data_IF_664665456843
#
_entry.id   IF_664665456843
#
_cell.length_a   1.000
_cell.length_b   1.000
_cell.length_c   1.000
_cell.angle_alpha   90.00
_cell.angle_beta   90.00
_cell.angle_gamma   90.00
#
_symmetry.space_group_name_H-M   'P 1'
#
loop_
_entity.id
_entity.type
_entity.pdbx_description
1 polymer ?
#
# COMPACT_ATOMS: atom_id res chain seq x y z
N UNK A 1 39.85 -3.43 14.98
CA UNK A 1 38.83 -3.38 15.52
C UNK A 1 38.10 -3.99 14.90
N UNK A 2 37.14 -5.28 15.35
CA UNK A 2 36.71 -6.02 14.46
C UNK A 2 35.07 -5.92 13.87
N UNK A 3 35.57 -5.89 13.14
CA UNK A 3 34.01 -5.58 12.03
C UNK A 3 33.10 -6.38 12.61
N UNK A 4 31.95 -6.03 13.48
CA UNK A 4 30.62 -6.50 14.05
C UNK A 4 29.98 -6.73 12.81
N UNK A 5 30.02 -8.32 12.15
CA UNK A 5 29.46 -8.73 11.32
C UNK A 5 28.10 -8.50 11.29
N UNK A 6 27.10 -7.32 11.56
CA UNK A 6 26.09 -7.58 11.63
C UNK A 6 25.21 -8.53 10.25
N UNK A 7 24.86 -9.55 10.79
CA UNK A 7 23.71 -10.10 10.22
C UNK A 7 22.44 -9.60 9.51
N UNK A 8 22.57 -9.23 8.46
CA UNK A 8 21.22 -9.03 7.60
C UNK A 8 19.75 -9.68 8.27
N UNK A 9 19.28 -8.48 9.04
CA UNK A 9 17.70 -8.71 9.39
C UNK A 9 17.32 -9.93 7.91
N UNK A 10 16.08 -10.51 8.31
CA UNK A 10 15.54 -11.33 7.16
C UNK A 10 14.60 -10.52 6.57
N UNK A 11 14.45 -10.46 5.52
CA UNK A 11 13.35 -9.20 4.30
C UNK A 11 12.23 -9.16 5.20
N UNK A 12 11.28 -9.86 5.72
CA UNK A 12 9.71 -9.46 6.75
C UNK A 12 10.57 -9.12 7.91
N UNK A 13 11.30 -9.42 8.88
CA UNK A 13 11.88 -8.40 10.32
C UNK A 13 11.90 -7.24 9.67
N UNK A 14 12.96 -6.84 9.01
CA UNK A 14 13.05 -5.48 8.03
C UNK A 14 11.72 -4.59 7.97
N UNK A 15 10.97 -5.44 7.47
CA UNK A 15 9.84 -4.66 6.66
C UNK A 15 8.28 -4.97 7.65
N UNK A 16 8.65 -5.31 9.00
CA UNK A 16 7.75 -6.01 9.81
C UNK A 16 6.78 -5.36 9.95
N UNK A 17 6.21 -3.50 9.46
CA UNK A 17 5.18 -2.78 9.88
C UNK A 17 4.42 -2.87 8.78
N UNK A 18 4.79 -2.47 7.25
CA UNK A 18 4.76 -3.11 6.32
C UNK A 18 4.10 -4.57 6.41
N UNK A 19 4.64 -5.66 6.54
CA UNK A 19 3.72 -6.92 6.83
C UNK A 19 2.76 -6.78 6.87
N UNK A 20 2.87 -6.14 8.39
CA UNK A 20 1.38 -6.00 9.40
C UNK A 20 0.20 -5.26 8.61
N UNK A 21 0.41 -4.35 7.97
CA UNK A 21 -0.61 -3.43 7.54
C UNK A 21 -1.10 -3.53 6.23
N UNK A 22 -0.59 -4.95 5.42
CA UNK A 22 -0.27 -6.02 4.57
C UNK A 22 -1.22 -6.72 4.49
N UNK A 23 -1.08 -7.54 6.01
CA UNK A 23 -1.95 -8.64 6.70
C UNK A 23 -3.14 -8.04 6.91
N UNK A 24 -3.24 -6.89 7.97
CA UNK A 24 -4.53 -6.23 8.59
C UNK A 24 -5.61 -5.88 7.07
N UNK A 25 -4.90 -5.71 5.68
CA UNK A 25 -5.76 -5.20 4.80
C UNK A 25 -5.88 -6.26 4.27
N UNK A 26 -5.77 -7.46 4.44
CA UNK A 26 -6.39 -8.63 3.57
C UNK A 26 -5.18 -9.40 2.40
N UNK A 27 -4.15 -8.31 1.86
CA UNK A 27 -3.71 -8.52 0.87
C UNK A 27 -2.92 -10.04 0.94
N UNK A 28 -2.07 -9.58 1.96
CA UNK A 28 -1.37 -10.78 2.43
C UNK A 28 -1.37 -11.64 3.03
N UNK A 29 -1.74 -12.77 3.22
CA UNK A 29 -1.78 -13.90 4.04
C UNK A 29 -1.63 -13.98 5.05
N UNK A 30 -2.62 -14.31 6.33
CA UNK A 30 -2.00 -14.37 7.80
C UNK A 30 -2.00 -15.53 8.69
N UNK A 31 -0.02 -15.81 8.19
CA UNK A 31 0.65 -16.87 9.06
C UNK A 31 0.25 -18.10 7.77
N UNK A 32 0.70 -19.00 8.17
CA UNK A 32 0.76 -20.17 7.61
C UNK A 32 -0.74 -20.80 7.25
N UNK A 33 -0.76 -21.10 5.99
CA UNK A 33 -1.99 -22.02 5.22
C UNK A 33 -2.71 -22.68 5.57
N UNK A 34 -1.93 -23.37 6.81
CA UNK A 34 -2.51 -24.92 7.40
C UNK A 34 -4.29 -24.93 7.99
N UNK A 35 -4.64 -23.35 8.26
CA UNK A 35 -6.11 -23.28 8.69
C UNK A 35 -6.76 -22.33 8.36
N UNK A 36 -8.28 -23.58 8.04
CA UNK A 36 -8.91 -23.20 6.97
C UNK A 36 -9.81 -21.35 7.01
N UNK A 37 -9.79 -21.24 8.61
CA UNK A 37 -10.51 -20.04 8.79
C UNK A 37 -9.78 -19.07 8.54
N UNK A 38 -8.21 -18.92 8.04
CA UNK A 38 -7.53 -17.53 7.92
C UNK A 38 -7.57 -17.42 6.53
N UNK A 39 -7.81 -18.60 6.02
CA UNK A 39 -8.11 -18.38 4.55
C UNK A 39 -9.41 -17.49 3.88
N UNK A 40 -10.74 -17.82 5.04
CA UNK A 40 -11.77 -17.30 5.23
C UNK A 40 -11.78 -15.81 5.60
N UNK A 41 -10.94 -15.15 6.43
CA UNK A 41 -10.78 -13.86 6.96
C UNK A 41 -10.04 -13.39 6.26
N UNK A 42 -8.86 -14.10 5.26
CA UNK A 42 -8.18 -13.11 4.52
C UNK A 42 -9.04 -12.75 3.30
N UNK A 43 -9.96 -13.69 2.43
CA UNK A 43 -10.97 -13.00 1.50
C UNK A 43 -11.97 -12.32 1.89
N UNK A 44 -12.68 -12.49 3.42
CA UNK A 44 -13.36 -11.30 4.41
C UNK A 44 -12.38 -9.65 3.82
N UNK A 45 -11.65 -9.80 4.19
CA UNK A 45 -10.73 -8.60 4.77
C UNK A 45 -10.32 -8.08 3.30
N UNK A 46 -10.45 -9.16 2.24
CA UNK A 46 -10.42 -8.40 0.89
C UNK A 46 -11.75 -7.43 0.51
N UNK A 47 -12.37 -8.51 0.64
CA UNK A 47 -14.01 -7.79 0.50
C UNK A 47 -14.28 -6.52 0.99
N UNK A 48 -14.01 -6.62 2.24
CA UNK A 48 -14.98 -5.52 3.08
C UNK A 48 -14.55 -4.02 2.80
N UNK A 49 -13.39 -3.54 2.08
CA UNK A 49 -13.18 -2.17 1.29
C UNK A 49 -14.53 -2.42 0.18
N UNK A 50 -14.85 -3.12 -0.83
CA UNK A 50 -15.57 -3.11 -1.80
C UNK A 50 -16.76 -2.94 -0.96
N UNK A 51 -17.50 -3.47 -0.24
CA UNK A 51 -19.01 -3.68 0.81
C UNK A 51 -18.99 -2.26 1.03
N UNK A 52 -17.54 -1.41 1.97
CA UNK A 52 -18.04 -0.54 2.30
C UNK A 52 -17.62 1.19 1.93
N UNK A 53 -17.16 0.85 0.49
CA UNK A 53 -17.33 2.19 -0.91
C UNK A 53 -18.40 2.06 -1.56
N UNK A 54 -19.33 0.56 -1.46
CA UNK A 54 -20.38 0.60 -2.00
C UNK A 54 -21.16 1.27 -1.05
N UNK A 55 -20.98 0.99 0.22
CA UNK A 55 -22.24 1.85 0.95
C UNK A 55 -22.11 2.90 1.04
N UNK A 56 -21.06 3.75 1.09
CA UNK A 56 -20.46 5.07 1.40
C UNK A 56 -21.11 6.09 0.03
N UNK A 57 -21.23 5.35 -1.36
CA UNK A 57 -21.33 5.61 -2.40
C UNK A 57 -22.78 5.90 -2.59
N UNK A 58 -23.79 5.12 -1.99
CA UNK A 58 -25.61 5.46 -1.87
C UNK A 58 -25.88 6.67 -1.54
N UNK A 59 -25.12 7.63 -0.81
CA UNK A 59 -25.73 8.44 -0.41
C UNK A 59 -25.52 9.95 -0.93
N UNK A 60 -23.94 10.09 -1.66
CA UNK A 60 -23.39 10.98 -2.31
C UNK A 60 -24.53 11.25 -4.21
N UNK A 61 -24.43 10.19 -4.59
CA UNK A 61 -25.34 9.57 -5.80
C UNK A 61 -26.71 9.67 -5.80
N UNK A 62 -27.12 9.55 -4.43
CA UNK A 62 -28.66 10.18 -4.48
C UNK A 62 -28.58 11.72 -4.32
N UNK A 63 -28.34 12.36 -3.43
CA UNK A 63 -27.80 13.64 -3.87
C UNK A 63 -27.56 14.55 -4.88
N UNK A 64 -26.68 13.31 -5.70
CA UNK A 64 -26.61 14.20 -7.09
C UNK A 64 -27.81 14.02 -8.39
N UNK A 65 -28.33 12.67 -8.26
CA UNK A 65 -29.24 12.57 -8.92
C UNK A 65 -30.74 13.09 -8.88
N UNK A 66 -31.11 13.26 -7.19
CA UNK A 66 -32.53 13.72 -6.82
C UNK A 66 -32.38 15.17 -6.27
N UNK A 67 -31.37 15.53 -5.45
CA UNK A 67 -31.18 16.57 -4.50
C UNK A 67 -30.47 17.85 -4.47
N UNK A 68 -29.82 17.83 -6.22
CA UNK A 68 -28.96 19.19 -6.95
C UNK A 68 -29.13 20.32 -6.52
N UNK A 69 -29.23 21.14 -5.72
CA UNK A 69 -30.13 22.01 -5.55
C UNK A 69 -28.74 23.62 -4.85
N UNK A 70 -28.00 22.92 -4.19
CA UNK A 70 -26.69 23.84 -3.93
C UNK A 70 -25.37 23.25 -4.64
N UNK A 71 -24.68 24.40 -5.07
CA UNK A 71 -23.16 23.62 -6.37
C UNK A 71 -22.40 23.61 -5.48
N UNK A 72 -22.09 24.21 -3.89
CA UNK A 72 -21.39 23.83 -3.14
C UNK A 72 -20.78 22.41 -2.69
N UNK A 73 -22.61 22.11 -2.25
CA UNK A 73 -22.72 20.23 -1.62
C UNK A 73 -22.71 19.41 -3.22
N UNK A 74 -23.03 20.17 -3.66
CA UNK A 74 -22.94 19.44 -5.34
C UNK A 74 -21.37 18.93 -5.61
N UNK A 75 -20.68 20.10 -5.59
CA UNK A 75 -18.76 19.96 -5.59
C UNK A 75 -18.59 18.50 -4.59
N UNK A 76 -18.89 19.46 -3.66
CA UNK A 76 -18.40 18.02 -2.09
C UNK A 76 -18.40 16.69 -2.84
N UNK A 77 -19.79 16.29 -3.21
CA UNK A 77 -20.71 15.01 -3.33
C UNK A 77 -19.75 14.51 -4.66
N UNK A 78 -19.49 15.15 -6.04
CA UNK A 78 -18.78 14.94 -6.84
C UNK A 78 -17.21 14.38 -6.75
N UNK A 79 -16.96 15.04 -5.66
CA UNK A 79 -15.40 14.91 -5.17
C UNK A 79 -15.21 13.54 -3.99
N UNK A 80 -16.52 13.50 -3.78
CA UNK A 80 -16.21 12.10 -2.49
C UNK A 80 -16.62 10.60 -3.82
N UNK A 81 -17.57 10.64 -4.55
CA UNK A 81 -17.76 9.47 -5.51
C UNK A 81 -16.53 9.54 -6.36
N UNK A 82 -15.89 10.65 -7.22
CA UNK A 82 -14.74 10.62 -7.87
C UNK A 82 -13.29 9.48 -6.83
N UNK A 83 -13.30 9.93 -5.86
CA UNK A 83 -12.36 9.44 -4.28
C UNK A 83 -12.69 8.53 -4.40
N UNK A 84 -13.86 7.95 -3.68
CA UNK A 84 -14.70 6.63 -3.75
C UNK A 84 -14.40 5.44 -4.40
N UNK A 85 -14.72 6.07 -5.59
CA UNK A 85 -14.90 5.25 -6.44
C UNK A 85 -13.21 4.84 -7.26
N UNK A 86 -12.29 5.79 -7.10
CA UNK A 86 -11.23 5.40 -7.48
C UNK A 86 -10.98 4.52 -6.39
N UNK A 87 -10.96 4.78 -5.25
CA UNK A 87 -10.74 3.44 -4.39
C UNK A 87 -11.07 2.18 -4.32
N UNK A 88 -12.27 2.32 -4.89
CA UNK A 88 -13.13 1.00 -5.34
C UNK A 88 -12.06 0.17 -6.42
N UNK A 89 -11.80 1.03 -7.44
CA UNK A 89 -11.29 0.49 -8.88
C UNK A 89 -9.50 -0.33 -8.06
N UNK A 90 -8.95 0.73 -7.21
CA UNK A 90 -7.48 0.06 -6.53
C UNK A 90 -8.38 -1.24 -5.78
N UNK A 91 -9.23 -1.23 -5.36
CA UNK A 91 -9.15 -2.64 -4.21
C UNK A 91 -9.62 -4.02 -5.21
N UNK A 92 -10.73 -3.72 -6.42
CA UNK A 92 -10.73 -4.72 -7.29
C UNK A 92 -9.74 -5.08 -8.43
N UNK A 93 -8.60 -4.04 -8.56
CA UNK A 93 -7.22 -4.47 -9.31
C UNK A 93 -6.61 -4.96 -8.76
N UNK A 94 -6.15 -4.88 -7.17
CA UNK A 94 -5.58 -5.60 -6.39
C UNK A 94 -5.86 -6.72 -6.10
N UNK A 95 -7.33 -6.90 -5.54
CA UNK A 95 -7.77 -8.05 -4.82
C UNK A 95 -7.51 -9.02 -6.60
N UNK A 96 -7.99 -8.30 -7.91
CA UNK A 96 -7.63 -9.55 -8.91
C UNK A 96 -5.97 -9.49 -9.31
N UNK A 97 -5.29 -8.99 -8.64
CA UNK A 97 -3.88 -9.57 -9.17
C UNK A 97 -3.35 -10.15 -7.41
N UNK A 98 -3.69 -10.19 -6.57
CA UNK A 98 -3.12 -10.47 -5.14
C UNK A 98 -2.35 -11.39 -5.86
N UNK A 99 -2.44 -12.72 -6.04
CA UNK A 99 -1.98 -13.51 -6.23
C UNK A 99 -0.11 -13.75 -6.93
N UNK A 100 -0.72 -12.47 -7.95
CA UNK A 100 0.82 -11.97 -8.40
C UNK A 100 1.63 -11.10 -7.40
N UNK A 101 0.82 -10.48 -6.98
CA UNK A 101 1.16 -9.53 -5.79
C UNK A 101 2.59 -10.46 -4.73
N UNK A 102 1.88 -11.43 -4.15
CA UNK A 102 2.31 -12.64 -3.35
C UNK A 102 3.64 -13.09 -3.66
N UNK A 103 3.56 -13.48 -5.39
CA UNK A 103 4.59 -14.33 -6.05
C UNK A 103 5.32 -12.99 -5.76
N UNK A 104 5.58 -11.95 -6.18
CA UNK A 104 6.26 -10.91 -6.59
C UNK A 104 7.08 -10.69 -5.12
N UNK A 105 6.19 -10.63 -3.98
CA UNK A 105 7.01 -10.58 -2.68
C UNK A 105 7.85 -12.15 -2.21
N UNK A 106 7.42 -12.84 -2.88
CA UNK A 106 8.09 -13.93 -2.51
C UNK A 106 9.67 -13.89 -3.20
N UNK A 107 9.47 -13.71 -4.61
CA UNK A 107 10.49 -13.52 -5.71
C UNK A 107 11.44 -12.36 -4.52
N UNK A 108 11.07 -11.09 -4.23
CA UNK A 108 11.62 -10.04 -3.65
C UNK A 108 12.61 -10.33 -2.77
N UNK A 109 11.77 -11.31 -1.58
CA UNK A 109 12.32 -11.96 -0.60
C UNK A 109 13.43 -12.50 -0.51
N UNK A 110 13.30 -13.97 -2.04
CA UNK A 110 14.41 -14.81 -2.43
C UNK A 110 15.49 -14.06 -2.58
N UNK A 111 15.24 -12.86 -3.59
CA UNK A 111 16.70 -11.77 -3.62
C UNK A 111 17.03 -11.50 -2.75
N UNK A 112 16.40 -10.78 -1.83
CA UNK A 112 16.93 -10.21 -0.50
C UNK A 112 18.61 -11.37 -0.01
N UNK A 113 17.37 -12.54 0.17
CA UNK A 113 18.28 -13.64 0.71
C UNK A 113 19.31 -14.32 0.45
N UNK A 114 19.74 -14.32 -1.35
CA UNK A 114 20.37 -14.38 -1.98
C UNK A 114 21.33 -13.43 -2.48
N UNK A 115 21.43 -12.41 -1.49
CA UNK A 115 22.44 -11.10 -2.53
C UNK A 115 23.86 -11.28 -1.29
N UNK A 116 25.19 -10.83 -2.32
CA UNK A 116 26.07 -10.98 -1.70
C UNK A 116 26.23 -9.78 -0.73
N UNK A 117 27.16 -10.40 0.26
CA UNK A 117 27.66 -9.46 1.45
C UNK A 117 28.24 -7.90 1.09
N UNK A 118 29.15 -8.11 0.14
CA UNK A 118 29.72 -7.02 -0.49
C UNK A 118 28.65 -5.47 -0.94
N UNK A 119 27.68 -5.91 -1.16
CA UNK A 119 26.94 -5.09 -1.56
C UNK A 119 25.98 -4.50 -0.54
N UNK A 120 25.99 -4.95 0.74
CA UNK A 120 24.99 -4.65 1.36
C UNK A 120 24.29 -3.60 1.76
N UNK A 121 25.08 -2.87 1.78
CA UNK A 121 25.10 -1.15 2.08
C UNK A 121 24.50 -0.61 0.89
N UNK A 122 24.10 -1.15 -0.23
CA UNK A 122 23.81 -0.53 -1.43
C UNK A 122 21.89 -1.00 -1.10
N UNK A 123 21.61 -2.55 -0.63
CA UNK A 123 20.79 -2.86 -0.89
C UNK A 123 19.93 -2.38 0.33
N UNK A 124 20.79 -2.22 1.37
CA UNK A 124 20.09 -1.82 2.76
C UNK A 124 19.61 -0.07 2.27
N UNK A 125 20.28 0.82 1.50
CA UNK A 125 20.10 2.03 1.38
C UNK A 125 18.63 2.14 0.33
N UNK A 126 18.29 1.21 -0.48
CA UNK A 126 17.50 1.55 -1.02
C UNK A 126 16.04 0.77 -0.09
N UNK A 127 16.40 -0.20 0.38
CA UNK A 127 15.34 -0.76 1.50
C UNK A 127 14.69 0.57 2.95
N UNK A 128 15.86 1.10 3.24
CA UNK A 128 15.69 2.16 3.93
C UNK A 128 14.88 3.71 3.25
N UNK A 129 15.12 3.61 1.85
CA UNK A 129 14.38 4.50 1.07
C UNK A 129 12.47 4.46 1.14
N UNK A 130 12.99 2.79 0.58
CA UNK A 130 11.00 1.91 0.53
C UNK A 130 10.77 2.30 2.16
N UNK A 131 10.85 1.80 3.38
CA UNK A 131 11.06 2.06 4.17
C UNK A 131 10.37 3.55 4.60
N UNK A 132 11.40 4.60 4.53
CA UNK A 132 11.14 5.84 4.20
C UNK A 132 9.70 6.23 4.13
N UNK A 133 9.76 5.84 2.31
CA UNK A 133 7.95 6.28 1.25
C UNK A 133 6.76 5.86 2.17
N UNK A 134 7.24 4.29 2.40
CA UNK A 134 5.83 3.38 2.92
C UNK A 134 6.00 4.32 4.16
N UNK A 135 6.08 4.44 5.36
CA UNK A 135 5.73 5.21 6.57
C UNK A 135 5.25 6.43 6.17
N UNK A 136 5.79 7.52 5.44
CA UNK A 136 5.34 8.47 5.14
C UNK A 136 3.66 8.89 4.24
N UNK A 137 3.63 8.16 3.29
CA UNK A 137 2.63 7.67 2.73
C UNK A 137 1.65 7.18 3.54
N UNK A 138 1.64 6.47 4.79
CA UNK A 138 0.48 5.42 5.46
C UNK A 138 0.11 6.96 6.30
N UNK A 139 1.45 7.80 6.79
CA UNK A 139 0.83 8.49 7.83
C UNK A 139 -0.17 9.48 7.49
N UNK A 140 0.45 10.18 6.56
CA UNK A 140 0.39 10.99 5.53
C UNK A 140 -1.28 11.01 5.50
N UNK A 141 -1.24 9.76 4.54
CA UNK A 141 -2.99 9.06 4.29
C UNK A 141 -4.05 9.52 5.37
N UNK A 142 -3.60 8.70 6.88
CA UNK A 142 -4.00 8.90 8.04
C UNK A 142 -4.52 10.40 8.90
N UNK A 143 -3.28 11.35 8.31
CA UNK A 143 -3.57 12.64 8.79
C UNK A 143 -4.75 13.04 7.96
N UNK A 144 -4.33 13.28 6.58
CA UNK A 144 -5.57 13.39 5.69
C UNK A 144 -7.32 13.09 5.96
N UNK A 145 -7.49 11.76 6.31
CA UNK A 145 -8.60 11.34 6.93
C UNK A 145 -9.23 11.57 8.16
N UNK A 146 -7.98 11.70 8.78
CA UNK A 146 -8.59 12.25 10.07
C UNK A 146 -9.18 14.05 10.25
N UNK A 147 -8.18 14.65 9.05
CA UNK A 147 -8.64 16.00 9.19
C UNK A 147 -9.81 16.21 8.16
N UNK A 148 -10.18 15.40 7.41
CA UNK A 148 -12.13 14.83 6.94
C UNK A 148 -12.54 15.05 7.64
N UNK A 149 -12.77 14.15 8.63
CA UNK A 149 -13.59 13.43 9.27
C UNK A 149 -13.63 14.21 10.63
N UNK A 150 -12.71 15.20 10.95
CA UNK A 150 -12.86 16.36 11.40
C UNK A 150 -13.60 17.62 10.93
N UNK A 151 -13.54 17.93 9.67
CA UNK A 151 -14.40 18.93 8.97
C UNK A 151 -15.98 18.69 9.03
N UNK A 152 -15.86 17.12 9.10
CA UNK A 152 -17.70 16.69 9.47
C UNK A 152 -17.78 17.57 11.03
N UNK A 153 -17.45 17.14 11.88
CA UNK A 153 -17.62 17.52 13.09
C UNK A 153 -17.65 18.84 13.49
N UNK A 154 -16.72 19.71 12.89
CA UNK A 154 -17.02 21.08 12.98
C UNK A 154 -18.15 21.29 12.66
N UNK A 155 -18.53 21.02 11.35
CA UNK A 155 -19.96 21.34 10.25
C UNK A 155 -20.98 21.59 11.76
N UNK A 156 -20.97 19.85 12.17
CA UNK A 156 -22.07 19.76 13.04
C UNK A 156 -21.93 20.74 14.34
N UNK A 157 -20.56 20.58 14.96
CA UNK A 157 -20.88 21.79 15.87
C UNK A 157 -21.26 23.26 15.50
N UNK A 158 -20.57 23.21 14.32
CA UNK A 158 -21.62 24.65 14.05
C UNK A 158 -22.69 25.00 14.02
N UNK A 159 -23.67 23.75 13.77
CA UNK A 159 -25.29 24.13 13.47
C UNK A 159 -25.86 24.45 14.90
N UNK A 160 -26.98 25.38 14.95
CA UNK A 160 -27.53 26.24 15.73
C UNK A 160 -28.32 24.42 16.47
N UNK A 161 -28.49 25.17 17.82
CA UNK A 161 -28.88 23.48 18.91
C UNK A 161 -30.67 23.29 18.17
N UNK A 162 -31.35 23.90 17.41
CA UNK A 162 -32.85 23.74 16.71
C UNK A 162 -32.56 23.48 15.52
N UNK A 163 -30.94 23.35 14.45
CA UNK A 163 -31.01 22.68 13.31
C UNK A 163 -31.63 21.18 13.16
N UNK A 164 -32.91 21.17 12.17
CA UNK A 164 -33.26 19.79 11.60
C UNK A 164 -32.48 19.43 11.08
N UNK A 165 -30.94 19.12 10.54
CA UNK A 165 -29.99 19.27 9.88
C UNK A 165 -29.05 18.19 10.55
N UNK A 166 -28.86 17.08 10.07
CA UNK A 166 -27.66 16.34 10.12
C UNK A 166 -26.15 15.95 9.89
N UNK A 167 -25.46 16.45 10.03
CA UNK A 167 -24.26 16.31 8.55
C UNK A 167 -23.45 14.71 9.24
N UNK A 168 -22.92 14.14 8.27
CA UNK A 168 -22.89 13.01 8.40
C UNK A 168 -21.06 12.77 7.40
N UNK A 169 -20.11 12.05 8.18
CA UNK A 169 -18.85 12.20 7.29
C UNK A 169 -18.49 12.29 5.70
N UNK A 170 -19.55 11.48 5.30
CA UNK A 170 -19.74 10.98 4.37
C UNK A 170 -20.97 11.08 3.49
N UNK A 171 -21.78 11.65 3.88
CA UNK A 171 -23.34 11.55 3.85
C UNK A 171 -23.45 13.23 3.50
N UNK A 172 -24.87 13.19 2.96
CA UNK A 172 -25.14 14.70 2.66
C UNK A 172 -26.46 14.78 3.45
N UNK A 173 -27.23 15.62 3.87
CA UNK A 173 -28.06 16.40 4.87
C UNK A 173 -29.44 15.26 4.32
N UNK A 174 -29.43 14.77 5.37
CA UNK A 174 -30.74 13.65 6.05
C UNK A 174 -31.94 14.62 6.59
N UNK A 175 -32.89 14.20 7.05
CA UNK A 175 -33.90 14.57 7.83
C UNK A 175 -33.66 14.10 9.34
N UNK A 176 -33.86 14.89 10.12
CA UNK A 176 -33.34 14.88 11.49
C UNK A 176 -33.08 12.84 11.64
N UNK A 177 -32.08 12.36 11.81
CA UNK A 177 -31.98 10.96 12.06
C UNK A 177 -32.55 11.01 13.89
N UNK A 178 -33.44 10.78 14.37
CA UNK A 178 -33.56 10.28 15.97
C UNK A 178 -32.02 9.79 16.69
N UNK A 179 -32.17 10.56 18.11
CA UNK A 179 -30.86 9.75 18.49
C UNK A 179 -31.44 8.22 19.40
N UNK A 180 -31.15 7.24 18.68
CA UNK A 180 -29.35 6.71 18.92
C UNK A 180 -29.11 6.65 17.31
N UNK A 181 -29.81 6.74 16.87
CA UNK A 181 -29.66 6.11 15.39
C UNK A 181 -28.82 7.10 14.09
N UNK A 182 -28.60 8.18 14.74
CA UNK A 182 -27.48 8.90 14.08
C UNK A 182 -26.38 8.82 14.32
N UNK A 183 -25.69 8.59 16.12
CA UNK A 183 -24.57 8.19 16.64
C UNK A 183 -23.75 6.99 15.56
N UNK A 184 -24.84 5.79 15.75
CA UNK A 184 -24.67 4.64 15.04
C UNK A 184 -24.50 4.60 13.37
N UNK A 185 -24.75 5.42 12.68
CA UNK A 185 -24.46 5.42 11.55
C UNK A 185 -23.36 6.60 11.01
N UNK A 186 -23.15 7.25 12.66
CA UNK A 186 -21.95 8.41 12.15
C UNK A 186 -20.95 7.70 12.45
N UNK A 187 -20.63 6.64 13.45
CA UNK A 187 -19.51 5.93 13.65
C UNK A 187 -19.54 4.68 12.81
N UNK A 188 -20.31 4.14 12.08
CA UNK A 188 -20.21 2.86 11.11
C UNK A 188 -19.66 3.77 9.90
N UNK A 189 -20.25 5.11 9.13
CA UNK A 189 -19.02 6.21 8.17
C UNK A 189 -17.83 6.28 8.75
N UNK A 190 -17.58 6.51 9.92
CA UNK A 190 -16.21 6.50 10.19
C UNK A 190 -15.38 5.38 10.30
N UNK A 191 -16.27 4.70 10.67
CA UNK A 191 -15.35 2.80 11.37
C UNK A 191 -14.80 2.69 9.11
N UNK A 192 -16.29 2.57 8.31
CA UNK A 192 -16.16 2.22 7.17
C UNK A 192 -14.70 2.88 6.08
N UNK A 193 -14.51 4.36 6.37
CA UNK A 193 -14.37 5.47 5.90
C UNK A 193 -12.55 4.92 6.29
N UNK A 194 -12.19 4.66 7.77
CA UNK A 194 -10.86 4.42 7.97
C UNK A 194 -10.42 3.33 7.82
N UNK A 195 -11.56 1.83 7.60
CA UNK A 195 -10.92 0.91 6.48
C UNK A 195 -10.62 0.86 5.24
N UNK A 196 -11.58 1.70 4.49
CA UNK A 196 -11.30 2.06 3.52
C UNK A 196 -9.41 2.20 3.13
N UNK A 197 -9.28 3.76 3.74
CA UNK A 197 -8.29 4.48 3.77
C UNK A 197 -7.13 3.42 3.83
N UNK A 198 -7.08 2.59 4.99
CA UNK A 198 -6.24 1.66 5.57
C UNK A 198 -5.97 0.91 4.67
N UNK A 199 -6.79 0.39 3.40
CA UNK A 199 -6.52 -0.79 2.63
C UNK A 199 -5.84 0.15 1.30
N UNK A 200 -6.64 1.55 0.86
CA UNK A 200 -5.66 2.29 -0.21
C UNK A 200 -4.17 2.36 0.06
N UNK A 201 -3.98 3.23 1.59
CA UNK A 201 -2.47 2.76 2.15
C UNK A 201 -1.74 1.81 2.32
N UNK A 202 -2.22 0.40 2.66
CA UNK A 202 -1.93 -0.96 2.61
C UNK A 202 -1.11 -1.07 0.68
N UNK A 203 -2.36 -0.77 -0.15
CA UNK A 203 -2.53 -1.04 -1.81
C UNK A 203 -1.03 -0.39 -2.35
N UNK A 204 -0.62 1.26 -1.81
CA UNK A 204 0.29 1.60 -2.58
C UNK A 204 1.53 1.45 -1.53
N UNK A 205 1.80 1.11 -0.22
CA UNK A 205 2.46 0.64 0.45
C UNK A 205 3.23 -0.80 -0.38
N UNK A 206 2.15 -1.44 -0.74
CA UNK A 206 2.71 -2.98 -1.26
C UNK A 206 3.36 -2.73 -2.66
N UNK A 207 2.72 -1.63 -3.14
CA UNK A 207 3.62 -0.77 -4.33
C UNK A 207 4.67 -0.74 -4.95
N UNK A 208 4.78 0.54 -3.65
CA UNK A 208 5.86 0.98 -3.27
C UNK A 208 7.41 0.03 -2.98
N UNK A 209 7.06 -0.66 -1.64
CA UNK A 209 7.90 -1.79 -1.71
C UNK A 209 8.58 -2.53 -2.78
N UNK A 210 7.92 -3.10 -3.47
CA UNK A 210 7.98 -3.84 -5.18
C UNK A 210 8.56 -3.19 -5.92
N UNK A 211 8.19 -2.18 -5.59
CA UNK A 211 9.06 -1.22 -6.84
C UNK A 211 10.88 -0.69 -6.31
N UNK A 212 10.82 -0.25 -5.02
CA UNK A 212 12.09 0.20 -4.46
C UNK A 212 12.81 -0.83 -4.49
N UNK A 213 12.52 -2.24 -4.43
CA UNK A 213 12.85 -3.91 -4.20
C UNK A 213 13.43 -3.91 -5.73
N UNK A 214 12.83 -4.00 -6.73
CA UNK A 214 12.70 -3.84 -7.81
C UNK A 214 14.29 -2.71 -8.41
N UNK A 215 14.26 -1.30 -8.16
CA UNK A 215 15.14 -0.54 -8.24
C UNK A 215 16.09 -0.63 -7.31
N UNK A 216 16.49 -1.38 -6.05
CA UNK A 216 17.50 -1.83 -5.24
C UNK A 216 18.26 -2.91 -6.22
N UNK A 217 17.19 -3.78 -6.27
CA UNK A 217 17.99 -5.17 -7.46
C UNK A 217 18.78 -4.67 -8.83
N UNK A 218 17.88 -3.79 -9.41
CA UNK A 218 18.52 -3.39 -10.83
C UNK A 218 19.54 -2.57 -10.56
N UNK A 219 19.65 -1.33 -9.59
CA UNK A 219 20.74 -0.91 -9.10
C UNK A 219 22.04 -1.70 -8.73
N UNK A 220 21.72 -3.31 -8.10
CA UNK A 220 22.88 -3.71 -8.22
C UNK A 220 23.86 -4.32 -9.45
N UNK A 221 22.57 -5.03 -9.71
CA UNK A 221 22.76 -5.46 -11.70
C UNK A 221 23.95 -4.37 -12.24
N UNK A 222 23.71 -3.21 -12.04
CA UNK A 222 24.05 -2.06 -12.79
C UNK A 222 26.11 -2.02 -12.00
N UNK A 223 26.27 -1.84 -10.53
CA UNK A 223 27.30 -2.44 -10.31
C UNK A 223 27.82 -3.50 -10.51
N UNK A 224 27.64 -4.72 -10.54
CA UNK A 224 28.59 -5.79 -10.83
C UNK A 224 28.77 -5.83 -12.63
N UNK A 225 27.92 -5.27 -13.59
CA UNK A 225 28.05 -4.27 -14.80
C UNK A 225 29.29 -3.80 -15.01
N UNK A 226 29.36 -2.48 -13.67
CA UNK A 226 30.55 -1.76 -13.80
C UNK A 226 32.10 -2.25 -13.61
N UNK A 227 32.10 -2.94 -12.33
CA UNK A 227 32.79 -3.62 -11.84
C UNK A 227 33.73 -4.76 -12.99
N UNK A 228 33.08 -5.14 -13.08
CA UNK A 228 33.07 -6.42 -14.44
C UNK A 228 33.76 -5.23 -15.67
N UNK A 229 33.16 -4.56 -16.07
CA UNK A 229 34.06 -3.50 -17.24
C UNK A 229 35.60 -2.81 -16.18
N UNK A 230 35.32 -2.42 -15.39
CA UNK A 230 36.34 -1.76 -14.46
C UNK A 230 37.40 -2.92 -14.53
N UNK A 231 37.36 -4.18 -14.25
CA UNK A 231 38.59 -5.09 -14.46
C UNK A 231 38.90 -5.67 -16.14
N UNK A 232 37.94 -5.35 -16.85
CA UNK A 232 38.47 -5.48 -18.18
C UNK A 232 39.31 -4.30 -18.79
N UNK A 233 39.01 -3.56 -18.18
CA UNK A 233 40.18 -2.30 -18.47
C UNK A 233 41.59 -2.14 -17.40
N UNK A 234 41.32 -2.61 -16.77
CA UNK A 234 42.60 -2.39 -16.04
C UNK A 234 43.32 -4.07 -16.23
N UNK A 235 42.71 -5.09 -16.67
CA UNK A 235 43.57 -6.60 -16.47
C UNK A 235 43.12 -7.21 -17.86
N UNK A 236 43.65 -6.60 -19.01
CA UNK A 236 42.75 -7.52 -20.09
C UNK A 236 43.46 -8.69 -20.60
N UNK A 237 44.46 -8.93 -19.79
CA UNK A 237 45.88 -10.02 -20.22
C UNK A 237 45.23 -11.29 -19.21
N UNK A 238 44.73 -10.77 -18.13
CA UNK A 238 44.61 -11.69 -16.73
C UNK A 238 43.36 -12.85 -16.62
N UNK A 239 42.19 -12.39 -17.51
CA UNK A 239 41.41 -12.79 -17.12
C UNK A 239 40.64 -13.73 -18.62
N UNK A 240 40.80 -15.10 -18.25
CA UNK A 240 39.93 -15.82 -19.56
C UNK A 240 38.53 -15.44 -20.09
N UNK A 241 38.22 -15.36 -20.86
CA UNK A 241 37.19 -14.76 -21.41
C UNK A 241 35.72 -15.57 -20.57
N UNK A 242 35.96 -17.06 -20.47
CA UNK A 242 35.07 -17.60 -19.76
C UNK A 242 34.60 -16.89 -18.12
N UNK A 243 35.47 -16.26 -17.91
CA UNK A 243 35.43 -16.01 -16.39
C UNK A 243 34.47 -14.95 -16.63
N UNK A 244 34.30 -13.72 -17.33
CA UNK A 244 34.26 -12.85 -17.88
C UNK A 244 31.89 -13.32 -18.02
N UNK A 245 32.51 -14.31 -18.85
CA UNK A 245 31.21 -14.52 -19.52
C UNK A 245 30.20 -15.78 -18.23
N UNK A 246 30.99 -15.96 -17.65
CA UNK A 246 30.18 -16.42 -15.85
C UNK A 246 29.69 -15.45 -15.68
N UNK A 247 30.21 -14.39 -14.89
CA UNK A 247 30.13 -13.53 -14.18
C UNK A 247 28.39 -12.69 -15.16
N UNK A 248 28.53 -12.50 -16.18
CA UNK A 248 27.55 -11.81 -17.19
C UNK A 248 26.31 -12.52 -17.25
N UNK A 249 26.44 -14.10 -17.75
CA UNK A 249 25.36 -15.10 -16.88
C UNK A 249 24.67 -15.02 -15.75
N UNK A 250 25.80 -14.43 -14.62
CA UNK A 250 24.94 -14.38 -13.60
C UNK A 250 23.86 -12.92 -13.82
N UNK A 251 24.35 -11.86 -14.12
CA UNK A 251 24.26 -10.38 -14.65
C UNK A 251 22.58 -10.64 -15.30
N UNK A 252 22.87 -11.46 -16.39
CA UNK A 252 21.53 -12.06 -17.16
C UNK A 252 20.79 -12.94 -16.51
N UNK A 253 21.13 -13.91 -15.83
CA UNK A 253 20.51 -14.58 -15.00
C UNK A 253 19.43 -13.71 -14.03
N UNK A 254 20.21 -13.01 -12.71
CA UNK A 254 18.99 -12.31 -11.72
C UNK A 254 18.51 -11.10 -12.82
N UNK A 255 18.86 -10.50 -13.45
CA UNK A 255 17.51 -9.69 -14.27
C UNK A 255 16.78 -10.47 -14.81
N UNK A 256 16.35 -11.29 -15.71
CA UNK A 256 15.77 -12.58 -15.85
C UNK A 256 14.92 -12.86 -14.85
N UNK A 257 15.49 -13.43 -13.86
CA UNK A 257 14.72 -13.60 -12.36
C UNK A 257 13.69 -12.20 -11.66
N UNK A 258 14.21 -11.01 -12.08
CA UNK A 258 13.49 -9.77 -11.08
C UNK A 258 12.59 -9.50 -12.11
N UNK A 259 12.83 -9.72 -13.60
CA UNK A 259 11.50 -9.08 -14.48
C UNK A 259 10.28 -10.15 -14.84
N UNK A 260 10.46 -11.54 -13.88
CA UNK A 260 9.42 -12.77 -13.94
C UNK A 260 8.09 -12.39 -13.84
#
# INVERSE_FOLDING_TARGET
MPMDYKMRPSFWDYFWAAKLILQVAGIFPIGEPSSWWKSILSEVLVASPLMYGSYVLIQPLNYILFKSDNMDELLEAVIVVITVSGGQLRSILISIHRRKIIRLFTIAKKLWDESVTEYDELILTWAERARFFCTIYFWATQVSSTLFILTSVVKQLSLAPNSTISHYPFGFEESVTPSPQYEIKYALQIISGYLGMMFVAASDMAVTLLVLNLCGQLALIQSWLLDISKKELIEPRRRTDGSVEIELRKCIHRHQVVMK
#
